data_IF_671645280934
#
_entry.id   IF_671645280934
#
_cell.length_a   1.000
_cell.length_b   1.000
_cell.length_c   1.000
_cell.angle_alpha   90.00
_cell.angle_beta   90.00
_cell.angle_gamma   90.00
#
_symmetry.space_group_name_H-M   'P 1'
#
loop_
_entity.id
_entity.type
_entity.pdbx_description
1 polymer ?
#
# COMPACT_ATOMS: atom_id res chain seq x y z
N UNK A 1 -23.47 -34.93 -15.24
CA UNK A 1 -22.31 -34.11 -15.23
C UNK A 1 -21.30 -35.14 -14.07
N UNK A 2 -20.10 -34.67 -14.50
CA UNK A 2 -18.72 -35.82 -13.69
C UNK A 2 -18.58 -34.90 -12.29
N UNK A 3 -18.00 -35.62 -11.50
CA UNK A 3 -17.72 -35.25 -9.88
C UNK A 3 -16.99 -34.11 -10.62
N UNK A 4 -15.83 -33.88 -11.23
CA UNK A 4 -15.17 -32.55 -11.85
C UNK A 4 -15.87 -31.43 -11.92
N UNK A 5 -17.42 -31.64 -13.27
CA UNK A 5 -18.15 -30.51 -13.57
C UNK A 5 -18.98 -29.96 -12.63
N UNK A 6 -18.98 -30.68 -11.71
CA UNK A 6 -19.88 -30.50 -10.33
C UNK A 6 -19.29 -29.70 -9.36
N UNK A 7 -17.64 -30.11 -9.41
CA UNK A 7 -16.73 -29.47 -8.69
C UNK A 7 -16.65 -28.17 -8.98
N UNK A 8 -16.63 -27.39 -10.63
CA UNK A 8 -16.50 -26.87 -10.78
C UNK A 8 -17.76 -25.41 -11.45
N UNK A 9 -18.54 -26.50 -11.28
CA UNK A 9 -20.30 -25.57 -10.98
C UNK A 9 -20.18 -24.75 -9.89
N UNK A 10 -20.00 -25.85 -8.56
CA UNK A 10 -19.70 -24.89 -7.29
C UNK A 10 -18.87 -23.92 -6.93
N UNK A 11 -17.45 -23.85 -7.52
CA UNK A 11 -16.55 -23.17 -7.48
C UNK A 11 -17.08 -21.86 -8.12
N UNK A 12 -17.55 -21.85 -9.28
CA UNK A 12 -18.10 -20.89 -9.92
C UNK A 12 -19.37 -20.10 -9.12
N UNK A 13 -20.42 -21.00 -9.02
CA UNK A 13 -21.26 -20.58 -7.73
C UNK A 13 -21.09 -19.26 -6.91
N UNK A 14 -19.63 -20.29 -5.80
CA UNK A 14 -19.30 -19.74 -4.79
C UNK A 14 -18.92 -18.44 -5.19
N UNK A 15 -17.86 -18.28 -5.98
CA UNK A 15 -17.34 -17.10 -6.49
C UNK A 15 -18.17 -15.94 -6.97
N UNK A 16 -19.36 -16.64 -7.42
CA UNK A 16 -20.50 -14.90 -7.48
C UNK A 16 -20.75 -14.67 -6.23
N UNK A 17 -21.72 -15.41 -5.26
CA UNK A 17 -22.04 -15.30 -4.03
C UNK A 17 -20.78 -14.83 -3.34
N UNK A 18 -19.89 -15.10 -3.24
CA UNK A 18 -19.21 -14.08 -2.37
C UNK A 18 -18.39 -13.14 -3.10
N UNK A 19 -18.31 -12.60 -4.15
CA UNK A 19 -18.57 -11.44 -4.73
C UNK A 19 -19.19 -10.78 -4.63
N UNK A 20 -20.37 -11.00 -4.37
CA UNK A 20 -21.41 -10.35 -4.26
C UNK A 20 -21.91 -9.72 -2.86
N UNK A 21 -21.75 -10.27 -2.07
CA UNK A 21 -22.33 -10.32 -0.90
C UNK A 21 -21.07 -10.65 0.31
N UNK A 22 -20.16 -10.69 0.16
CA UNK A 22 -19.25 -11.28 1.33
C UNK A 22 -19.16 -12.34 2.02
N UNK A 23 -18.35 -12.95 2.13
CA UNK A 23 -17.95 -14.19 2.65
C UNK A 23 -19.37 -14.51 3.78
N UNK A 24 -19.24 -13.66 5.13
CA UNK A 24 -20.11 -13.92 6.00
C UNK A 24 -21.75 -13.91 6.19
N UNK A 25 -22.14 -13.34 4.60
CA UNK A 25 -23.55 -13.63 4.20
C UNK A 25 -23.59 -14.44 3.69
N UNK A 26 -22.99 -15.04 3.07
CA UNK A 26 -23.05 -16.67 2.14
C UNK A 26 -23.14 -17.96 3.24
N UNK A 27 -24.29 -18.10 2.87
CA UNK A 27 -24.49 -19.66 3.75
C UNK A 27 -24.18 -20.91 2.74
N UNK A 28 -24.04 -22.40 3.24
CA UNK A 28 -23.65 -23.08 2.55
C UNK A 28 -25.08 -23.65 1.96
N UNK A 29 -26.11 -23.35 2.65
CA UNK A 29 -27.64 -23.35 2.17
C UNK A 29 -27.16 -23.33 0.84
N UNK A 30 -26.97 -21.21 0.82
CA UNK A 30 -27.85 -21.06 -0.17
C UNK A 30 -27.06 -21.30 -1.67
N UNK A 31 -25.48 -21.47 -1.21
CA UNK A 31 -24.77 -21.90 -2.15
C UNK A 31 -25.57 -23.44 -3.10
N UNK A 32 -26.10 -24.74 -1.76
CA UNK A 32 -26.03 -25.41 -2.54
C UNK A 32 -27.47 -25.27 -3.08
N UNK A 33 -28.44 -24.23 -2.45
CA UNK A 33 -29.79 -24.05 -3.32
C UNK A 33 -29.54 -23.46 -4.75
N UNK A 34 -28.72 -22.41 -4.89
CA UNK A 34 -27.94 -21.81 -6.41
C UNK A 34 -27.26 -22.88 -7.20
N UNK A 35 -26.66 -24.00 -6.48
CA UNK A 35 -26.27 -25.09 -7.45
C UNK A 35 -27.06 -25.91 -8.24
N UNK A 36 -28.07 -26.03 -7.22
CA UNK A 36 -29.45 -26.82 -7.33
C UNK A 36 -28.75 -28.43 -6.70
N UNK A 37 -28.06 -28.37 -5.63
CA UNK A 37 -27.58 -29.80 -5.36
C UNK A 37 -28.16 -29.73 -3.38
N UNK A 38 -27.89 -30.90 -3.26
CA UNK A 38 -28.04 -31.17 -1.59
C UNK A 38 -26.93 -30.26 -0.93
N UNK A 39 -27.04 -30.41 0.30
CA UNK A 39 -26.05 -29.49 1.46
C UNK A 39 -24.77 -30.52 1.68
N UNK A 40 -24.87 -31.82 1.78
CA UNK A 40 -24.03 -32.95 1.85
C UNK A 40 -23.04 -32.69 0.44
N UNK A 41 -23.41 -32.28 -0.75
CA UNK A 41 -22.71 -32.06 -1.56
C UNK A 41 -21.25 -31.44 -1.65
N UNK A 42 -21.93 -29.94 -0.82
CA UNK A 42 -21.27 -29.14 -0.85
C UNK A 42 -20.04 -29.48 0.58
N UNK A 43 -20.24 -30.01 1.35
CA UNK A 43 -19.28 -30.50 2.36
C UNK A 43 -18.60 -31.58 1.69
N UNK A 44 -19.02 -32.87 1.17
CA UNK A 44 -18.49 -33.92 0.33
C UNK A 44 -17.38 -33.41 -0.33
N UNK A 45 -17.08 -31.92 -1.12
CA UNK A 45 -16.52 -31.29 -2.57
C UNK A 45 -15.12 -30.52 -1.36
N UNK A 46 -15.86 -29.71 -0.30
CA UNK A 46 -15.17 -28.76 0.42
C UNK A 46 -15.20 -28.27 1.82
N UNK A 47 -15.45 -29.41 2.03
CA UNK A 47 -16.24 -29.41 4.15
C UNK A 47 -16.51 -28.17 4.52
N UNK A 48 -17.22 -27.27 3.82
CA UNK A 48 -18.59 -26.52 4.03
C UNK A 48 -17.94 -25.22 2.94
N UNK A 49 -18.33 -23.99 3.13
CA UNK A 49 -18.19 -22.65 2.85
C UNK A 49 -16.80 -21.77 3.08
N UNK A 50 -15.97 -22.45 4.09
CA UNK A 50 -14.89 -21.94 3.97
C UNK A 50 -13.74 -22.85 3.53
N UNK A 51 -13.72 -24.19 2.91
CA UNK A 51 -13.23 -24.68 1.88
C UNK A 51 -13.37 -24.35 0.33
N UNK A 52 -14.47 -23.87 0.42
CA UNK A 52 -15.18 -23.64 -1.00
C UNK A 52 -14.62 -22.20 -1.28
N UNK A 53 -14.42 -21.15 -0.29
CA UNK A 53 -13.91 -19.94 -0.36
C UNK A 53 -12.56 -20.35 -0.63
N UNK A 54 -11.67 -20.72 0.38
CA UNK A 54 -10.38 -21.18 0.13
C UNK A 54 -9.55 -21.38 -1.05
N UNK A 55 -10.59 -22.36 -1.94
CA UNK A 55 -10.48 -22.78 -3.29
C UNK A 55 -10.78 -21.70 -4.65
N UNK A 56 -11.66 -20.47 -3.96
CA UNK A 56 -11.90 -19.72 -5.33
C UNK A 56 -10.93 -18.60 -4.74
N UNK A 57 -10.32 -18.36 -3.55
CA UNK A 57 -9.34 -17.44 -3.27
C UNK A 57 -7.80 -17.92 -3.98
N UNK A 58 -7.44 -19.26 -4.12
CA UNK A 58 -6.20 -19.80 -4.25
C UNK A 58 -6.45 -19.82 -5.99
N UNK A 59 -7.58 -20.25 -6.56
CA UNK A 59 -7.63 -19.84 -8.21
C UNK A 59 -7.73 -18.85 -9.04
N UNK A 60 -7.96 -18.27 -8.11
CA UNK A 60 -8.76 -16.60 -8.14
C UNK A 60 -6.93 -15.58 -8.60
N UNK A 61 -6.16 -15.86 -7.31
CA UNK A 61 -4.90 -15.23 -7.09
C UNK A 61 -4.14 -15.92 -7.71
N UNK A 62 -4.06 -17.28 -7.95
CA UNK A 62 -3.25 -17.90 -9.07
C UNK A 62 -3.17 -17.32 -10.54
N UNK A 63 -4.35 -16.81 -10.96
CA UNK A 63 -4.93 -16.49 -11.98
C UNK A 63 -4.35 -14.92 -12.29
N UNK A 64 -4.55 -14.26 -10.80
CA UNK A 64 -3.88 -13.20 -11.09
C UNK A 64 -2.43 -12.76 -11.28
N UNK A 65 -2.01 -13.69 -10.49
CA UNK A 65 -0.29 -13.75 -10.33
C UNK A 65 0.31 -14.35 -11.40
N UNK A 66 -0.20 -15.25 -12.13
CA UNK A 66 0.06 -15.89 -13.60
C UNK A 66 0.44 -14.49 -14.79
N UNK A 67 -1.05 -14.22 -14.54
CA UNK A 67 -1.06 -12.40 -15.79
C UNK A 67 -0.34 -11.65 -15.49
N UNK A 68 -0.12 -11.47 -14.10
CA UNK A 68 1.44 -9.93 -13.63
C UNK A 68 2.19 -10.33 -14.35
N UNK A 69 3.10 -11.61 -13.01
CA UNK A 69 4.10 -12.22 -13.73
C UNK A 69 4.40 -12.55 -14.65
N UNK A 70 3.59 -13.42 -15.62
CA UNK A 70 4.02 -13.28 -17.04
C UNK A 70 4.57 -12.12 -17.74
N UNK A 71 3.62 -11.23 -17.60
CA UNK A 71 3.85 -9.48 -18.42
C UNK A 71 5.33 -8.63 -17.70
N UNK A 72 5.69 -8.93 -15.85
CA UNK A 72 6.83 -8.23 -15.74
C UNK A 72 8.41 -9.51 -16.24
N UNK A 73 8.11 -10.56 -16.61
CA UNK A 73 9.01 -11.71 -17.04
C UNK A 73 9.65 -11.37 -18.23
N UNK A 74 8.77 -10.91 -18.96
CA UNK A 74 9.12 -10.76 -20.32
C UNK A 74 10.24 -10.08 -20.96
N UNK A 75 11.19 -10.51 -21.74
CA UNK A 75 12.84 -10.29 -21.85
C UNK A 75 12.32 -9.46 -23.13
N UNK A 76 13.57 -8.09 -23.16
CA UNK A 76 13.19 -7.02 -24.05
C UNK A 76 12.14 -5.53 -24.18
N UNK A 77 11.77 -5.45 -23.31
CA UNK A 77 10.56 -3.99 -22.92
C UNK A 77 12.01 -3.12 -22.76
N UNK A 78 11.43 -1.84 -23.17
CA UNK A 78 11.42 -0.89 -22.50
C UNK A 78 11.18 -0.56 -21.25
N UNK A 79 11.48 0.26 -20.39
CA UNK A 79 10.69 0.23 -19.14
C UNK A 79 9.38 0.85 -18.88
N UNK A 80 8.96 2.07 -20.07
CA UNK A 80 7.79 2.45 -20.19
C UNK A 80 6.72 1.51 -20.59
N UNK A 81 7.38 0.75 -21.28
CA UNK A 81 6.61 -0.55 -22.27
C UNK A 81 6.23 -1.54 -20.80
N UNK A 82 6.84 -1.88 -19.94
CA UNK A 82 6.74 -2.66 -19.07
C UNK A 82 5.68 -2.15 -18.20
N UNK A 83 5.54 -1.03 -17.37
CA UNK A 83 4.69 -0.44 -16.93
C UNK A 83 3.21 -0.33 -17.75
N UNK A 84 3.01 -0.26 -19.16
CA UNK A 84 1.93 0.29 -20.09
C UNK A 84 1.40 -1.76 -20.07
N UNK A 85 2.30 -2.47 -20.03
CA UNK A 85 1.85 -3.97 -20.07
C UNK A 85 1.08 -4.72 -18.85
N UNK A 86 2.03 -4.30 -17.90
CA UNK A 86 1.48 -4.23 -16.64
C UNK A 86 0.25 -3.90 -16.10
N UNK A 87 -0.05 -2.26 -16.48
CA UNK A 87 -1.34 -1.22 -16.16
C UNK A 87 -2.16 -2.48 -17.14
N UNK A 88 -1.90 -2.61 -18.39
CA UNK A 88 -2.92 -3.58 -19.69
C UNK A 88 -3.65 -4.74 -18.62
N UNK A 89 -2.58 -5.61 -18.78
CA UNK A 89 -2.75 -7.14 -18.14
C UNK A 89 -3.75 -7.00 -17.03
N UNK A 90 -3.54 -6.09 -15.86
CA UNK A 90 -4.25 -6.22 -14.72
C UNK A 90 -5.55 -5.24 -14.79
N UNK A 91 -5.74 -4.40 -15.98
CA UNK A 91 -6.91 -4.22 -15.97
C UNK A 91 -7.52 -4.75 -16.69
N UNK A 92 -7.39 -5.98 -17.72
CA UNK A 92 -7.50 -6.82 -18.50
C UNK A 92 -8.16 -7.66 -17.20
N UNK A 93 -7.39 -8.47 -16.40
CA UNK A 93 -7.83 -9.06 -15.49
C UNK A 93 -9.27 -8.49 -14.56
N UNK A 94 -9.04 -7.61 -14.14
CA UNK A 94 -10.03 -6.75 -13.55
C UNK A 94 -11.32 -6.34 -14.56
N UNK A 95 -11.47 -6.29 -15.85
CA UNK A 95 -12.54 -6.77 -16.66
C UNK A 95 -13.41 -7.87 -16.83
N UNK A 96 -12.38 -8.54 -17.35
CA UNK A 96 -12.44 -10.64 -17.07
C UNK A 96 -13.21 -10.81 -16.38
N UNK A 97 -12.70 -10.75 -14.95
CA UNK A 97 -12.38 -11.33 -13.74
C UNK A 97 -12.87 -10.57 -12.62
N UNK A 98 -14.19 -9.78 -13.25
CA UNK A 98 -14.71 -8.72 -11.91
C UNK A 98 -15.11 -9.28 -10.90
N UNK A 99 -15.89 -10.93 -10.55
CA UNK A 99 -15.80 -11.30 -9.40
C UNK A 99 -14.71 -12.03 -8.72
N UNK A 100 -13.77 -12.27 -9.13
CA UNK A 100 -12.71 -13.03 -8.80
C UNK A 100 -11.98 -11.95 -8.12
N UNK A 101 -11.43 -10.61 -9.03
CA UNK A 101 -10.98 -10.08 -8.07
C UNK A 101 -11.41 -9.17 -6.87
N UNK A 102 -13.33 -9.37 -6.98
CA UNK A 102 -13.85 -8.77 -5.77
C UNK A 102 -13.65 -9.79 -4.50
N UNK A 103 -13.46 -11.19 -4.24
CA UNK A 103 -13.45 -12.19 -3.60
C UNK A 103 -11.53 -12.02 -3.20
N UNK A 104 -10.85 -11.91 -4.25
CA UNK A 104 -9.68 -11.32 -3.64
C UNK A 104 -9.16 -10.62 -2.73
N UNK A 105 -10.02 -9.60 -3.25
CA UNK A 105 -9.63 -8.16 -2.83
C UNK A 105 -10.57 -7.77 -0.89
N UNK A 106 -11.36 -8.06 -1.06
CA UNK A 106 -12.12 -8.46 0.48
C UNK A 106 -10.91 -9.29 1.18
N UNK A 107 -10.30 -8.96 2.31
CA UNK A 107 -9.72 -9.09 2.88
C UNK A 107 -10.19 -9.48 3.87
N UNK A 108 -10.24 -10.98 4.32
CA UNK A 108 -10.64 -11.84 5.98
C UNK A 108 -9.61 -11.98 5.95
N UNK A 109 -9.30 -11.96 7.24
CA UNK A 109 -7.83 -12.82 8.09
C UNK A 109 -8.02 -13.91 7.74
N UNK A 110 -7.35 -15.01 7.09
CA UNK A 110 -7.37 -15.94 6.53
C UNK A 110 -6.29 -16.40 7.92
N UNK A 111 -6.25 -17.70 8.00
CA UNK A 111 -5.61 -18.50 9.20
C UNK A 111 -4.27 -18.74 8.17
N UNK A 112 -4.25 -18.50 6.61
CA UNK A 112 -2.93 -18.14 6.45
C UNK A 112 -2.58 -16.91 5.53
N UNK A 113 -1.29 -16.20 6.41
CA UNK A 113 -1.32 -15.08 5.92
C UNK A 113 -0.38 -14.83 4.35
N UNK A 114 0.08 -16.35 4.00
CA UNK A 114 0.99 -16.69 2.50
C UNK A 114 0.65 -16.55 1.63
N UNK A 115 -1.36 -16.92 1.56
CA UNK A 115 -2.12 -17.07 0.40
C UNK A 115 -2.76 -15.49 -0.17
N UNK A 116 -2.95 -14.64 0.98
CA UNK A 116 -3.25 -13.28 1.12
C UNK A 116 -3.07 -12.29 -0.49
N UNK A 117 -3.70 -11.53 -0.76
CA UNK A 117 -3.80 -10.84 -1.87
C UNK A 117 -2.36 -9.72 -1.53
N UNK A 118 -2.62 -9.09 0.12
CA UNK A 118 -1.13 -8.37 0.35
C UNK A 118 -0.18 -9.42 0.56
N UNK A 119 0.16 -10.35 0.20
CA UNK A 119 1.88 -11.50 0.00
C UNK A 119 2.11 -11.23 -1.52
N UNK A 120 0.94 -11.56 -2.21
CA UNK A 120 0.99 -11.02 -3.55
C UNK A 120 1.24 -9.48 -4.17
N UNK A 121 0.81 -8.82 -3.35
CA UNK A 121 1.34 -7.35 -3.87
C UNK A 121 2.74 -7.18 -3.15
N UNK A 122 3.15 -7.60 -1.84
CA UNK A 122 4.82 -7.71 -1.59
C UNK A 122 5.69 -8.69 -2.69
N UNK A 123 5.01 -9.43 -3.16
CA UNK A 123 6.06 -10.45 -4.38
C UNK A 123 5.52 -9.49 -5.46
N UNK A 124 5.02 -8.81 -6.07
CA UNK A 124 5.19 -8.21 -7.34
C UNK A 124 5.79 -6.53 -6.86
N UNK A 125 5.82 -6.19 -5.51
CA UNK A 125 6.28 -5.17 -5.21
C UNK A 125 8.12 -5.41 -5.62
N UNK A 126 8.40 -6.59 -4.93
CA UNK A 126 9.93 -7.34 -4.59
C UNK A 126 10.03 -6.82 -6.20
N UNK A 127 9.81 -7.94 -7.57
CA UNK A 127 9.76 -7.73 -8.77
C UNK A 127 9.96 -6.55 -9.27
N UNK A 128 9.41 -5.25 -8.65
CA UNK A 128 8.94 -4.18 -9.02
C UNK A 128 10.18 -3.39 -9.45
N UNK A 129 10.73 -3.58 -8.10
CA UNK A 129 12.24 -3.14 -7.30
C UNK A 129 13.45 -3.86 -7.65
N UNK A 130 13.53 -5.23 -8.14
CA UNK A 130 14.37 -5.10 -9.11
C UNK A 130 14.40 -4.69 -10.56
N UNK A 131 13.23 -4.59 -10.91
CA UNK A 131 13.44 -3.85 -12.67
C UNK A 131 13.85 -1.97 -12.50
N UNK A 132 13.60 -1.89 -11.08
CA UNK A 132 14.04 -0.49 -10.93
C UNK A 132 15.23 0.00 -10.71
N UNK A 133 15.81 -0.91 -9.91
CA UNK A 133 17.20 -1.16 -9.81
C UNK A 133 17.94 -0.99 -10.70
N UNK A 134 17.82 -1.91 -11.43
CA UNK A 134 18.30 -1.55 -12.98
C UNK A 134 18.06 -0.90 -13.87
N UNK A 135 17.11 -0.03 -14.06
CA UNK A 135 16.68 1.34 -14.49
C UNK A 135 17.47 2.12 -13.81
N UNK A 136 17.69 2.06 -12.24
CA UNK A 136 18.26 3.29 -11.55
C UNK A 136 20.15 3.55 -12.18
N UNK A 137 20.40 1.94 -11.98
CA UNK A 137 21.99 1.81 -12.25
C UNK A 137 21.87 2.44 -13.61
N UNK A 138 21.38 1.91 -14.61
CA UNK A 138 21.65 2.41 -15.75
C UNK A 138 21.69 4.05 -15.76
N UNK A 139 21.15 4.73 -15.20
CA UNK A 139 20.61 6.29 -15.44
C UNK A 139 21.59 6.71 -14.08
N UNK A 140 22.81 5.81 -13.53
CA UNK A 140 23.71 6.36 -12.46
C UNK A 140 22.62 7.15 -10.95
N UNK A 141 22.08 6.59 -10.56
CA UNK A 141 20.66 7.08 -9.88
C UNK A 141 21.17 6.43 -8.69
N UNK A 142 20.97 6.95 -7.26
CA UNK A 142 21.03 5.82 -6.18
C UNK A 142 19.64 4.98 -5.89
N UNK A 143 20.10 3.91 -5.76
CA UNK A 143 18.85 3.09 -5.34
C UNK A 143 18.16 2.92 -3.84
N UNK A 144 18.73 3.54 -3.18
CA UNK A 144 18.72 3.78 -1.97
C UNK A 144 16.88 3.78 -1.52
N UNK A 145 16.40 4.79 -2.43
CA UNK A 145 14.37 4.80 -2.54
C UNK A 145 14.11 4.12 -3.34
N UNK A 146 14.51 3.01 -4.36
CA UNK A 146 13.73 2.29 -4.95
C UNK A 146 12.62 0.95 -4.41
N UNK A 147 12.91 0.80 -3.01
CA UNK A 147 12.06 -0.20 -2.50
C UNK A 147 10.74 0.54 -2.74
N UNK A 148 10.57 1.78 -2.29
CA UNK A 148 9.55 3.15 -1.72
C UNK A 148 9.01 2.97 -3.03
N UNK A 149 9.83 3.18 -4.19
CA UNK A 149 9.01 3.80 -5.38
C UNK A 149 8.18 2.68 -6.14
N UNK A 150 8.65 1.53 -5.79
CA UNK A 150 8.21 0.24 -6.40
C UNK A 150 6.81 -0.24 -5.51
N UNK A 151 6.74 0.04 -4.07
CA UNK A 151 5.35 0.45 -3.48
C UNK A 151 4.67 1.66 -3.96
N UNK A 152 5.07 2.74 -4.27
CA UNK A 152 4.40 3.69 -4.91
C UNK A 152 3.55 3.14 -6.28
N UNK A 153 4.31 2.82 -6.92
CA UNK A 153 3.87 2.58 -8.24
C UNK A 153 3.07 1.19 -8.22
N UNK A 154 3.13 0.28 -7.72
CA UNK A 154 2.17 -1.25 -7.64
C UNK A 154 0.98 -0.61 -6.58
N UNK A 155 1.02 0.66 -5.49
CA UNK A 155 -0.11 0.71 -4.66
C UNK A 155 -0.77 2.05 -6.16
N UNK A 156 -0.51 3.08 -6.71
CA UNK A 156 -0.87 3.74 -7.68
C UNK A 156 -1.86 2.80 -8.59
N UNK A 157 -1.47 1.54 -9.02
CA UNK A 157 -2.18 0.76 -10.16
C UNK A 157 -3.02 -0.06 -9.33
N UNK A 158 -2.84 -0.94 -8.17
CA UNK A 158 -3.89 -1.52 -7.36
C UNK A 158 -4.86 -0.30 -6.96
N UNK A 159 -4.83 0.70 -6.01
CA UNK A 159 -5.62 1.27 -6.00
C UNK A 159 -6.60 1.96 -6.97
N UNK A 160 -6.40 2.34 -7.78
CA UNK A 160 -7.02 2.70 -9.00
C UNK A 160 -7.53 1.81 -9.75
N UNK A 161 -7.31 0.64 -9.77
CA UNK A 161 -8.12 -0.60 -10.44
C UNK A 161 -9.26 -0.90 -9.77
N UNK A 162 -8.90 -0.77 -7.98
CA UNK A 162 -9.69 -1.38 -6.99
C UNK A 162 -11.03 0.07 -6.88
N UNK A 163 -10.69 0.89 -7.51
CA UNK A 163 -11.87 2.22 -7.48
C UNK A 163 -12.42 1.92 -9.06
N UNK A 164 -11.53 1.69 -9.81
CA UNK A 164 -12.27 1.85 -11.23
C UNK A 164 -13.80 0.43 -10.99
N UNK A 165 -12.66 -0.72 -10.62
CA UNK A 165 -13.78 -1.71 -10.41
C UNK A 165 -15.05 -1.69 -9.88
N UNK A 166 -15.31 -0.72 -9.13
CA UNK A 166 -16.50 -0.20 -8.74
C UNK A 166 -17.08 1.00 -9.47
N UNK A 167 -16.25 1.51 -10.19
CA UNK A 167 -17.09 2.97 -11.13
C UNK A 167 -16.44 2.87 -12.30
N UNK A 168 -17.00 1.83 -12.90
CA UNK A 168 -16.69 1.77 -14.07
C UNK A 168 -17.12 3.06 -15.29
N UNK A 169 -16.45 4.07 -15.06
CA UNK A 169 -16.87 5.09 -16.06
C UNK A 169 -15.84 5.58 -17.41
N UNK A 170 -14.85 4.95 -17.04
CA UNK A 170 -13.40 5.03 -18.26
C UNK A 170 -13.54 3.61 -18.75
N UNK A 171 -12.86 3.25 -20.14
CA UNK A 171 -12.15 2.36 -20.44
C UNK A 171 -11.20 1.70 -20.15
N UNK A 172 -10.49 0.67 -19.94
CA UNK A 172 -9.33 0.51 -19.37
C UNK A 172 -8.22 0.83 -20.12
N UNK A 173 -8.19 1.27 -21.31
CA UNK A 173 -7.13 1.93 -21.91
C UNK A 173 -7.11 3.02 -21.37
N UNK A 174 -8.09 3.73 -21.30
CA UNK A 174 -7.58 5.05 -21.01
C UNK A 174 -7.36 5.51 -19.90
N UNK A 175 -7.67 4.35 -18.74
CA UNK A 175 -7.49 4.40 -17.39
C UNK A 175 -6.17 3.85 -17.44
N UNK A 176 -5.46 3.02 -17.83
CA UNK A 176 -3.93 2.65 -18.16
C UNK A 176 -3.12 4.00 -18.86
N UNK A 177 -3.79 4.34 -19.70
CA UNK A 177 -2.79 5.93 -20.17
C UNK A 177 -2.91 7.24 -18.55
N UNK A 178 -3.90 6.83 -18.05
CA UNK A 178 -3.50 7.99 -17.13
C UNK A 178 -2.28 7.08 -16.24
N UNK A 179 -2.38 6.42 -15.85
CA UNK A 179 -1.68 5.39 -15.05
C UNK A 179 -0.36 5.43 -15.25
N UNK A 180 -0.19 4.85 -16.35
CA UNK A 180 1.10 5.11 -17.13
C UNK A 180 1.84 6.64 -17.38
N UNK A 181 0.90 7.48 -17.66
CA UNK A 181 1.61 8.87 -18.05
C UNK A 181 2.14 9.34 -16.28
N UNK A 182 1.36 9.42 -15.17
CA UNK A 182 1.19 9.32 -14.16
C UNK A 182 2.64 9.09 -13.82
N UNK A 183 2.95 7.98 -14.03
CA UNK A 183 4.40 6.94 -13.56
C UNK A 183 5.30 7.10 -14.27
N UNK A 184 4.90 7.51 -15.38
CA UNK A 184 6.56 8.20 -16.32
C UNK A 184 6.80 9.61 -16.19
N UNK A 185 6.13 10.50 -16.44
CA UNK A 185 6.20 11.80 -16.20
C UNK A 185 6.70 11.86 -14.77
N UNK A 186 6.27 10.69 -13.74
CA UNK A 186 6.58 11.50 -12.40
C UNK A 186 7.99 10.30 -11.98
N UNK A 187 8.29 9.36 -12.63
CA UNK A 187 9.81 8.64 -12.43
C UNK A 187 11.14 9.14 -13.33
N UNK A 188 10.85 10.25 -14.61
CA UNK A 188 11.61 10.57 -15.27
C UNK A 188 12.09 11.81 -14.59
N UNK A 189 11.12 12.20 -13.94
CA UNK A 189 12.52 13.65 -13.10
C UNK A 189 12.98 13.42 -11.68
N UNK A 190 12.92 12.12 -11.50
CA UNK A 190 13.09 11.58 -10.13
C UNK A 190 14.51 12.40 -9.89
N UNK A 191 14.64 12.96 -8.84
CA UNK A 191 16.16 13.71 -8.38
C UNK A 191 16.98 12.85 -7.39
N UNK A 192 18.03 12.98 -7.79
CA UNK A 192 18.87 12.10 -6.84
C UNK A 192 18.90 12.45 -5.22
N UNK A 193 18.51 13.10 -4.86
CA UNK A 193 18.51 13.67 -3.41
C UNK A 193 17.40 14.49 -3.55
N UNK A 194 15.62 13.84 -3.37
CA UNK A 194 14.92 14.65 -3.37
C UNK A 194 14.54 15.38 -1.77
N UNK A 195 14.02 16.81 -2.10
CA UNK A 195 14.18 18.08 -0.32
C UNK A 195 13.22 18.43 -0.60
N UNK A 196 12.49 18.17 0.53
CA UNK A 196 11.66 18.69 1.16
C UNK A 196 11.25 20.63 0.82
N UNK A 197 10.63 21.39 -0.42
CA UNK A 197 9.99 22.37 -0.41
C UNK A 197 9.29 23.16 0.77
N UNK A 198 9.30 22.68 1.93
CA UNK A 198 8.41 23.50 2.79
C UNK A 198 8.41 25.12 3.10
N UNK A 199 7.41 25.69 2.56
CA UNK A 199 7.08 27.04 3.11
C UNK A 199 6.72 27.12 4.81
N UNK A 200 7.88 27.20 5.15
CA UNK A 200 7.21 27.55 6.60
C UNK A 200 8.31 27.71 7.73
N UNK A 201 9.63 28.29 7.09
CA UNK A 201 10.08 29.65 8.14
C UNK A 201 10.86 30.87 7.58
N UNK A 202 9.22 31.48 7.16
CA UNK A 202 9.49 33.21 7.19
C UNK A 202 9.15 33.51 8.72
N UNK A 203 10.71 33.24 9.59
CA UNK A 203 10.39 34.11 10.85
C UNK A 203 11.80 33.76 11.26
N UNK A 204 12.67 34.63 10.74
CA UNK A 204 14.45 34.95 11.13
C UNK A 204 15.27 35.48 10.38
N UNK A 205 15.32 35.87 9.11
CA UNK A 205 15.90 36.34 8.23
C UNK A 205 15.67 38.20 7.88
N UNK A 206 14.82 38.81 8.57
CA UNK A 206 14.49 40.22 8.37
C UNK A 206 14.99 41.38 9.16
N UNK A 207 16.17 40.78 10.02
CA UNK A 207 16.65 41.25 10.90
C UNK A 207 18.14 41.63 11.17
N UNK A 208 18.91 41.59 10.21
CA UNK A 208 20.47 42.22 9.65
C UNK A 208 20.26 43.41 8.53
N UNK A 209 19.19 43.68 7.67
CA UNK A 209 19.25 44.52 7.40
C UNK A 209 18.74 46.33 7.58
N UNK A 210 18.33 46.40 8.80
CA UNK A 210 17.58 47.29 9.56
C UNK A 210 18.13 48.35 10.51
N UNK A 211 19.81 47.71 10.62
CA UNK A 211 20.62 48.41 11.74
C UNK A 211 21.96 48.84 11.37
N UNK A 212 21.78 49.10 9.98
CA UNK A 212 23.15 50.01 9.41
C UNK A 212 23.21 51.02 8.89
N UNK A 213 21.93 51.59 9.01
CA UNK A 213 22.45 53.24 8.72
C UNK A 213 21.42 54.03 10.01
N UNK A 214 22.91 55.16 10.48
CA UNK A 214 22.49 55.60 11.49
C UNK A 214 22.76 55.58 12.62
N UNK A 215 23.91 55.86 12.89
CA UNK A 215 24.64 56.51 14.04
C UNK A 215 26.69 57.03 13.07
N UNK A 216 26.69 57.92 13.33
CA UNK A 216 28.20 58.41 13.03
C UNK A 216 28.85 59.26 13.86
N UNK A 217 30.05 58.34 14.16
CA UNK A 217 31.32 58.98 14.76
C UNK A 217 31.42 59.22 15.44
N UNK A 218 32.97 59.65 16.08
CA UNK A 218 34.01 58.85 16.73
C UNK A 218 34.72 59.45 18.01
N UNK A 219 35.51 58.31 18.79
CA UNK A 219 36.91 58.86 19.72
C UNK A 219 36.93 58.12 20.63
N UNK A 220 38.19 57.98 21.63
CA UNK A 220 38.99 57.69 22.16
C UNK A 220 38.78 56.44 23.08
N UNK A 221 40.11 55.63 22.57
CA UNK A 221 40.96 55.13 23.72
C UNK A 221 40.51 54.91 25.15
N UNK A 222 40.36 53.62 25.94
CA UNK A 222 42.18 53.14 26.58
C UNK A 222 41.50 51.80 27.39
N UNK A 223 42.29 50.97 27.30
CA UNK A 223 43.01 49.77 28.34
C UNK A 223 41.91 49.25 29.07
N UNK A 224 42.07 48.19 28.60
CA UNK A 224 42.42 46.81 30.03
C UNK A 224 41.39 46.10 31.06
N UNK A 225 42.50 44.63 30.83
CA UNK A 225 41.90 43.27 32.02
C UNK A 225 40.51 42.74 32.25
N UNK A 226 40.58 41.41 31.86
CA UNK A 226 40.83 40.43 32.58
C UNK A 226 39.79 39.78 33.34
N UNK A 227 39.30 38.77 32.40
CA UNK A 227 38.48 37.43 33.29
C UNK A 227 38.70 37.26 35.06
N UNK A 228 37.81 36.07 35.67
CA UNK A 228 36.40 36.12 35.69
C UNK A 228 36.40 35.59 37.07
N UNK A 229 35.15 34.66 37.47
CA UNK A 229 34.83 34.20 38.68
C UNK A 229 34.21 35.06 40.47
N UNK A 230 33.22 34.55 40.85
CA UNK A 230 32.82 33.44 41.14
C UNK A 230 31.93 33.73 42.34
N UNK A 231 30.70 32.78 42.45
CA UNK A 231 29.74 32.82 43.61
C UNK A 231 28.61 32.77 43.98
N UNK A 232 27.48 32.14 44.19
CA UNK A 232 27.35 31.30 45.21
C UNK A 232 25.89 30.39 45.53
N UNK A 233 26.45 29.39 45.75
CA UNK A 233 25.06 28.71 46.21
C UNK A 233 24.39 28.49 47.44
N UNK A 234 23.75 27.55 47.84
CA UNK A 234 22.02 27.22 47.50
C UNK A 234 21.29 27.51 49.01
N UNK A 235 19.80 26.54 49.02
CA UNK A 235 18.99 26.11 49.75
C UNK A 235 17.68 26.27 49.69
N UNK A 236 16.38 25.27 49.85
CA UNK A 236 16.86 23.82 50.16
C UNK A 236 15.41 23.31 50.54
N UNK A 237 14.60 22.38 50.35
CA UNK A 237 13.27 22.11 51.03
C UNK A 237 12.77 21.10 49.84
N UNK A 238 12.56 19.75 50.33
CA UNK A 238 11.87 18.68 50.01
C UNK A 238 11.18 18.00 51.49
N UNK A 239 10.18 17.85 51.42
CA UNK A 239 9.79 16.60 51.24
C UNK A 239 8.61 16.01 50.52
N UNK A 240 8.62 14.82 50.14
CA UNK A 240 7.52 13.78 50.12
C UNK A 240 6.15 13.63 50.61
N UNK A 241 5.36 13.15 50.39
CA UNK A 241 4.61 11.64 50.52
C UNK A 241 3.36 11.17 49.37
N UNK A 242 4.28 9.72 49.34
CA UNK A 242 2.84 8.65 48.59
C UNK A 242 2.13 8.52 49.59
N UNK A 243 0.91 7.79 49.39
CA UNK A 243 0.66 6.75 48.50
C UNK A 243 -1.15 6.35 48.71
N UNK A 244 -1.62 5.63 47.47
CA UNK A 244 -3.23 5.60 47.04
C UNK A 244 -3.14 4.33 48.25
N UNK A 245 -4.40 3.09 47.94
CA UNK A 245 -5.27 3.12 47.16
C UNK A 245 -6.75 3.12 47.64
N UNK A 246 -7.98 2.83 47.04
CA UNK A 246 -9.46 2.44 47.54
C UNK A 246 -10.39 1.66 46.44
N UNK A 247 -9.97 0.50 46.71
CA UNK A 247 -11.19 -0.74 45.90
C UNK A 247 -12.68 -0.58 46.42
N UNK A 248 -13.48 -0.75 45.71
CA UNK A 248 -15.22 -1.22 46.05
C UNK A 248 -15.92 -0.77 45.21
N UNK A 249 -15.82 -2.13 44.02
CA UNK A 249 -16.84 -3.69 44.25
C UNK A 249 -18.36 -3.17 43.75
N UNK A 250 -18.74 -4.10 43.15
CA UNK A 250 -20.35 -5.04 43.51
C UNK A 250 -21.38 -4.90 41.98
N UNK A 251 -21.40 -5.74 41.39
CA UNK A 251 -22.88 -6.34 41.42
C UNK A 251 -23.40 -6.28 40.00
N UNK A 252 -23.74 -7.20 38.59
CA UNK A 252 -24.20 -8.79 39.58
C UNK A 252 -24.23 -9.69 38.32
#
# INVERSE_FOLDING_TARGET
MTALQRREQLIAIGRSLFAAKGFEAVSVEEIAATAKVSKPIVYEHFGGKEGLYAVVVDREMQTLTESVMETLSRPAQGSRQIVENAAMAFLTYIEEHTDGFQVVVRDRPTTDPSGSFNSLLGDVSIRVEDLLVTAFKRHKIPAKGVPYYAQMLVGLMVFTGQYWATHRKLGKEQLASYIVNLAWNGLSRIEAKPKLRYVGDGGGQREQRGRRSGESSPAAKSTDDTSPQSDNVPTDGAPQTDTPPSDADTAR
#
